data_IF_549229631984
#
_entry.id   IF_549229631984
#
_cell.length_a   1.000
_cell.length_b   1.000
_cell.length_c   1.000
_cell.angle_alpha   90.00
_cell.angle_beta   90.00
_cell.angle_gamma   90.00
#
_symmetry.space_group_name_H-M   'P 1'
#
loop_
_entity.id
_entity.type
_entity.pdbx_description
1 polymer ?
#
# COMPACT_ATOMS: atom_id res chain seq x y z
N UNK A 1 23.86 34.02 64.71
CA UNK A 1 25.14 33.75 63.79
C UNK A 1 25.35 31.90 63.79
N UNK A 2 25.68 31.68 62.58
CA UNK A 2 25.96 31.08 61.47
C UNK A 2 25.56 29.17 62.05
N UNK A 3 24.31 29.07 61.16
CA UNK A 3 23.66 27.40 61.45
C UNK A 3 24.61 26.85 60.01
N UNK A 4 25.26 26.04 60.32
CA UNK A 4 26.18 25.67 58.88
C UNK A 4 25.73 23.95 58.48
N UNK A 5 24.64 24.29 58.06
CA UNK A 5 24.17 22.95 57.22
C UNK A 5 25.09 22.20 55.78
N UNK A 6 25.53 21.07 56.87
CA UNK A 6 26.29 19.90 55.79
C UNK A 6 25.41 19.64 55.03
N UNK A 7 26.11 19.22 53.89
CA UNK A 7 25.64 17.98 52.68
C UNK A 7 24.43 17.60 52.49
N UNK A 8 23.92 18.52 51.55
CA UNK A 8 22.69 17.90 50.34
C UNK A 8 23.66 17.17 49.47
N UNK A 9 22.96 15.79 49.64
CA UNK A 9 23.59 14.86 48.43
C UNK A 9 22.82 14.63 47.72
N UNK A 10 22.54 15.49 46.38
CA UNK A 10 21.79 14.86 45.12
C UNK A 10 22.20 13.40 44.42
N UNK A 11 21.72 12.30 44.85
CA UNK A 11 22.25 11.46 43.83
C UNK A 11 21.21 11.55 42.74
N UNK A 12 21.72 11.42 41.41
CA UNK A 12 21.22 11.73 40.01
C UNK A 12 21.47 10.59 39.81
N UNK A 13 20.38 9.32 39.71
CA UNK A 13 20.23 8.00 39.40
C UNK A 13 19.87 8.21 37.27
N UNK A 14 20.86 8.22 36.95
CA UNK A 14 20.47 8.37 35.66
C UNK A 14 20.01 7.14 35.26
N UNK A 15 18.53 6.50 34.86
CA UNK A 15 17.86 5.41 34.37
C UNK A 15 18.27 5.52 33.08
N UNK A 16 19.18 4.60 32.20
CA UNK A 16 19.60 4.34 31.28
C UNK A 16 18.19 4.00 30.39
N UNK A 17 17.08 4.87 29.76
CA UNK A 17 15.94 4.58 29.00
C UNK A 17 16.69 3.48 27.27
N UNK A 18 17.15 2.41 27.47
CA UNK A 18 17.29 1.26 26.80
C UNK A 18 16.14 1.86 26.22
N UNK A 19 15.27 2.62 24.90
CA UNK A 19 15.00 3.08 23.97
C UNK A 19 15.05 1.41 23.05
N UNK A 20 14.47 0.45 23.41
CA UNK A 20 14.65 -0.80 22.38
C UNK A 20 13.38 -0.22 20.91
N UNK A 21 14.25 0.31 20.22
CA UNK A 21 13.92 0.84 18.58
C UNK A 21 14.02 -0.33 18.34
N UNK A 22 12.76 -1.21 17.92
CA UNK A 22 12.43 -2.49 16.35
C UNK A 22 13.32 -2.08 15.65
N UNK A 23 14.81 -2.80 15.26
CA UNK A 23 15.34 -2.73 13.93
C UNK A 23 14.67 -2.80 12.66
N UNK A 24 13.99 -1.40 12.43
CA UNK A 24 13.45 -1.73 11.25
C UNK A 24 14.19 -2.37 10.30
N UNK A 25 14.46 -3.74 10.13
CA UNK A 25 15.14 -4.38 8.41
C UNK A 25 14.90 -3.87 7.45
N UNK A 26 15.21 -3.25 7.05
CA UNK A 26 15.12 -2.06 6.22
C UNK A 26 15.26 -3.61 4.95
N UNK A 27 15.71 -5.06 4.97
CA UNK A 27 16.00 -5.80 4.18
C UNK A 27 14.36 -6.18 3.11
N UNK A 28 13.47 -5.72 4.10
CA UNK A 28 12.16 -6.29 3.19
C UNK A 28 11.85 -5.19 2.57
N UNK A 29 12.53 -3.71 2.61
CA UNK A 29 12.16 -2.47 1.93
C UNK A 29 12.48 -2.69 0.30
N UNK A 30 13.42 -3.83 0.08
CA UNK A 30 14.72 -4.14 -1.05
C UNK A 30 13.78 -5.08 -2.02
N UNK A 31 12.72 -5.82 -1.55
CA UNK A 31 11.68 -6.47 -2.25
C UNK A 31 10.88 -6.16 -2.79
N UNK A 32 10.39 -4.83 -2.19
CA UNK A 32 9.34 -3.96 -2.27
C UNK A 32 9.27 -3.84 -3.91
N UNK A 33 8.33 -4.31 -4.75
CA UNK A 33 8.26 -3.98 -6.26
C UNK A 33 6.74 -2.99 -6.28
N UNK A 34 6.91 -1.81 -6.61
CA UNK A 34 5.69 -1.46 -6.93
C UNK A 34 5.67 -0.76 -8.45
N UNK A 35 4.57 -0.81 -9.02
CA UNK A 35 4.35 -0.05 -10.57
C UNK A 35 3.04 0.13 -10.61
N UNK A 36 2.38 0.77 -11.93
CA UNK A 36 1.59 1.33 -12.92
C UNK A 36 1.62 1.09 -13.79
N UNK A 37 -0.15 0.97 -14.20
CA UNK A 37 -0.73 1.65 -15.65
C UNK A 37 -1.60 2.40 -16.10
N UNK A 38 -1.36 3.33 -16.71
CA UNK A 38 -2.62 4.12 -16.91
C UNK A 38 -3.96 3.05 -17.88
N UNK A 39 -5.10 2.80 -17.71
CA UNK A 39 -6.17 2.27 -18.25
C UNK A 39 -7.27 3.18 -18.54
N UNK A 40 -7.52 3.32 -20.11
CA UNK A 40 -9.09 4.19 -20.44
C UNK A 40 -9.56 3.38 -20.98
N UNK A 41 -10.83 3.27 -21.10
CA UNK A 41 -11.82 2.46 -22.06
C UNK A 41 -11.81 2.61 -23.38
N UNK A 42 -11.46 4.21 -23.90
CA UNK A 42 -11.12 4.44 -25.26
C UNK A 42 -9.73 3.82 -26.19
N UNK A 43 -9.16 2.99 -25.10
CA UNK A 43 -7.81 2.71 -25.87
C UNK A 43 -7.72 0.80 -24.96
N UNK A 44 -8.96 0.55 -23.96
CA UNK A 44 -8.41 -0.62 -24.22
C UNK A 44 -8.67 -1.81 -24.93
N UNK A 45 -9.44 -1.58 -26.14
CA UNK A 45 -9.90 -2.27 -26.95
C UNK A 45 -8.63 -2.78 -28.20
N UNK A 46 -7.89 -1.86 -27.51
CA UNK A 46 -6.48 -1.67 -28.61
C UNK A 46 -5.39 -2.84 -28.62
N UNK A 47 -5.11 -2.95 -27.10
CA UNK A 47 -4.72 -3.91 -26.22
C UNK A 47 -5.07 -4.90 -25.48
N UNK A 48 -6.60 -5.07 -25.76
CA UNK A 48 -7.07 -5.96 -24.99
C UNK A 48 -8.38 -6.81 -25.54
N UNK A 49 -8.62 -7.90 -25.15
CA UNK A 49 -9.73 -8.77 -26.04
C UNK A 49 -11.31 -8.63 -25.41
N UNK A 50 -10.96 -8.13 -23.46
CA UNK A 50 -11.96 -8.11 -22.88
C UNK A 50 -12.72 -6.88 -22.75
N UNK A 51 -13.91 -6.49 -22.71
CA UNK A 51 -14.43 -5.34 -22.27
C UNK A 51 -14.17 -4.39 -21.66
N UNK A 52 -13.62 -3.32 -21.48
CA UNK A 52 -13.27 -2.52 -20.42
C UNK A 52 -13.77 -2.75 -18.88
N UNK A 53 -12.89 -2.89 -17.86
CA UNK A 53 -14.10 -3.65 -16.71
C UNK A 53 -14.17 -2.17 -15.95
N UNK A 54 -14.00 -0.77 -15.97
CA UNK A 54 -13.89 0.14 -14.59
C UNK A 54 -14.89 1.33 -15.34
N UNK A 55 -15.49 1.65 -14.41
CA UNK A 55 -16.77 2.71 -14.57
C UNK A 55 -15.66 3.97 -15.22
N UNK A 56 -14.17 4.29 -14.87
CA UNK A 56 -13.72 5.48 -15.09
C UNK A 56 -12.57 5.11 -15.79
N UNK A 57 -11.68 6.05 -15.98
CA UNK A 57 -10.50 5.84 -16.33
C UNK A 57 -9.72 5.77 -15.14
N UNK A 58 -8.17 5.21 -14.87
CA UNK A 58 -7.77 5.38 -13.95
C UNK A 58 -6.27 4.42 -14.10
N UNK A 59 -5.55 3.79 -13.07
CA UNK A 59 -4.25 3.24 -12.91
C UNK A 59 -4.55 1.92 -12.69
N UNK A 60 -3.76 1.00 -12.80
CA UNK A 60 -3.98 -0.53 -12.46
C UNK A 60 -2.14 -0.37 -11.67
N UNK A 61 -2.51 -0.57 -10.24
CA UNK A 61 -1.33 -0.84 -9.69
C UNK A 61 -1.09 -2.18 -9.01
N UNK A 62 0.11 -2.03 -8.90
CA UNK A 62 0.72 -3.84 -7.99
C UNK A 62 1.71 -3.49 -7.55
N UNK A 63 1.58 -3.83 -6.12
CA UNK A 63 2.40 -3.85 -5.11
C UNK A 63 2.86 -5.37 -4.78
N UNK A 64 4.19 -5.53 -4.57
CA UNK A 64 4.42 -7.22 -4.38
C UNK A 64 4.81 -6.99 -2.73
N UNK A 65 4.25 -8.02 -1.95
CA UNK A 65 4.38 -8.57 -0.54
C UNK A 65 4.85 -9.44 -0.56
N UNK A 66 6.47 -9.98 0.07
CA UNK A 66 6.43 -11.22 0.19
C UNK A 66 5.37 -12.02 0.76
N UNK A 67 4.72 -11.70 1.78
CA UNK A 67 4.35 -12.95 2.52
C UNK A 67 2.33 -12.66 1.71
N UNK A 68 2.23 -12.24 0.75
CA UNK A 68 0.65 -11.92 0.23
C UNK A 68 0.92 -12.18 -1.49
N UNK A 69 1.53 -12.08 -2.08
CA UNK A 69 2.17 -11.78 -3.24
C UNK A 69 1.98 -10.95 -3.69
N UNK A 70 1.86 -10.60 -5.22
CA UNK A 70 1.39 -9.83 -6.10
C UNK A 70 0.19 -8.83 -5.66
N UNK A 71 -0.47 -7.73 -4.82
CA UNK A 71 -1.10 -7.15 -4.83
C UNK A 71 -1.40 -6.65 -6.11
N UNK A 72 -2.95 -6.28 -6.46
CA UNK A 72 -2.98 -5.41 -7.72
C UNK A 72 -4.82 -4.89 -7.63
N UNK A 73 -4.67 -3.41 -7.94
CA UNK A 73 -5.70 -2.40 -7.45
C UNK A 73 -5.89 -1.51 -8.73
N UNK A 74 -6.94 -1.35 -8.49
CA UNK A 74 -7.28 -0.02 -9.63
C UNK A 74 -7.75 1.35 -8.82
N UNK A 75 -6.85 2.03 -9.34
CA UNK A 75 -7.30 3.66 -8.77
C UNK A 75 -6.99 4.60 -9.91
N UNK A 76 -8.98 4.98 -9.65
CA UNK A 76 -9.53 6.06 -10.35
C UNK A 76 -8.42 6.98 -10.63
N UNK A 77 -8.06 7.42 -12.02
CA UNK A 77 -7.45 9.21 -12.19
C UNK A 77 -8.15 10.32 -11.19
N UNK A 78 -7.24 11.11 -10.80
CA UNK A 78 -7.24 11.55 -9.37
C UNK A 78 -7.50 11.47 -7.97
N UNK A 79 -7.43 9.85 -7.73
CA UNK A 79 -7.60 9.41 -6.48
C UNK A 79 -6.28 8.85 -5.88
N UNK A 80 -4.86 9.19 -7.00
CA UNK A 80 -3.48 8.73 -6.63
C UNK A 80 -3.29 9.42 -4.87
N UNK A 81 -3.79 10.26 -4.45
CA UNK A 81 -3.51 11.19 -2.82
C UNK A 81 -3.23 10.42 -1.38
N UNK A 82 -2.35 10.54 -1.00
CA UNK A 82 -2.57 9.70 0.95
C UNK A 82 -3.41 9.17 1.23
N UNK A 83 -4.81 9.57 0.87
CA UNK A 83 -5.14 8.83 2.01
C UNK A 83 -6.85 7.87 1.02
N UNK A 84 -6.21 7.53 -0.37
CA UNK A 84 -7.07 7.14 -1.27
C UNK A 84 -6.76 5.23 -1.03
N UNK A 85 -7.62 4.31 -1.21
CA UNK A 85 -7.11 2.92 -1.07
C UNK A 85 -8.14 2.63 -2.48
N UNK A 86 -7.33 2.19 -2.94
CA UNK A 86 -7.90 1.31 -4.74
C UNK A 86 -8.38 0.15 -4.06
N UNK A 87 -9.65 -0.05 -5.55
CA UNK A 87 -10.51 -1.25 -5.23
C UNK A 87 -9.45 -2.43 -5.53
N UNK A 88 -9.79 -3.19 -4.71
CA UNK A 88 -9.11 -5.03 -4.44
C UNK A 88 -9.20 -5.54 -5.99
N UNK A 89 -8.26 -5.71 -6.92
CA UNK A 89 -9.16 -6.41 -8.03
C UNK A 89 -8.77 -8.12 -7.79
N UNK A 90 -7.61 -8.48 -7.20
CA UNK A 90 -7.59 -10.15 -7.12
C UNK A 90 -7.57 -10.34 -5.40
N UNK A 91 -7.36 -11.62 -5.19
CA UNK A 91 -7.13 -12.03 -3.49
C UNK A 91 -6.04 -11.61 -2.93
N UNK A 92 -4.79 -11.47 -3.38
CA UNK A 92 -4.09 -10.60 -2.05
C UNK A 92 -4.06 -9.35 -1.90
N UNK A 93 -4.66 -8.57 -2.71
CA UNK A 93 -5.39 -7.30 -2.43
C UNK A 93 -5.98 -7.02 -1.84
N UNK A 94 -7.13 -8.14 -1.59
CA UNK A 94 -8.06 -8.37 -0.67
C UNK A 94 -8.13 -8.65 0.73
N UNK A 95 -6.60 -9.59 0.86
CA UNK A 95 -6.41 -9.93 1.95
C UNK A 95 -5.59 -8.69 2.90
N UNK A 96 -4.93 -8.22 2.02
CA UNK A 96 -3.74 -7.18 2.67
C UNK A 96 -4.80 -6.25 3.08
N UNK A 97 -5.99 -5.64 2.75
CA UNK A 97 -6.90 -4.47 2.73
C UNK A 97 -7.55 -5.17 4.26
N UNK A 98 -7.86 -6.61 4.71
CA UNK A 98 -8.60 -7.21 5.59
C UNK A 98 -7.59 -7.13 6.66
N UNK A 99 -6.55 -7.54 6.59
CA UNK A 99 -5.50 -7.35 7.75
C UNK A 99 -5.34 -5.92 8.04
N UNK A 100 -5.59 -5.40 7.69
CA UNK A 100 -4.75 -3.96 7.94
C UNK A 100 -6.42 -3.12 8.40
N UNK A 101 -7.44 -3.80 8.39
CA UNK A 101 -8.85 -2.67 8.82
C UNK A 101 -8.88 -2.05 8.13
N UNK A 102 -8.23 -1.72 6.61
CA UNK A 102 -8.88 -0.75 5.37
C UNK A 102 -9.86 -1.61 4.64
N UNK A 103 -10.19 -0.36 4.49
CA UNK A 103 -11.27 -0.97 3.27
C UNK A 103 -11.28 0.47 2.03
N UNK A 104 -11.41 -0.06 0.93
CA UNK A 104 -11.69 1.16 -0.42
C UNK A 104 -12.68 1.93 -0.15
N UNK A 105 -12.16 3.38 -0.88
CA UNK A 105 -13.02 4.23 -0.54
C UNK A 105 -12.76 5.61 -1.90
N UNK A 106 -12.43 4.60 -2.97
CA UNK A 106 -12.34 5.45 -3.79
C UNK A 106 -13.94 5.31 -4.94
N UNK A 107 -14.62 6.59 -5.61
CA UNK A 107 -16.08 6.25 -5.43
C UNK A 107 -16.17 5.70 -7.33
N UNK A 108 -15.60 5.12 -7.41
CA UNK A 108 -15.40 4.43 -9.03
C UNK A 108 -14.44 3.44 -8.92
N UNK A 109 -14.83 2.52 -9.98
CA UNK A 109 -14.55 1.09 -9.26
C UNK A 109 -14.92 0.14 -10.60
N UNK A 110 -15.39 -0.99 -10.42
CA UNK A 110 -15.56 -1.95 -11.54
C UNK A 110 -16.89 -2.40 -11.88
N UNK A 111 -17.45 -2.46 -13.15
CA UNK A 111 -18.41 -2.29 -14.00
C UNK A 111 -19.19 -3.28 -13.24
N UNK A 112 -20.45 -3.24 -13.19
CA UNK A 112 -21.76 -4.18 -12.37
C UNK A 112 -20.67 -5.40 -13.61
N UNK A 113 -20.76 -7.07 -12.74
CA UNK A 113 -20.33 -8.09 -13.81
C UNK A 113 -19.18 -8.27 -14.58
N UNK A 114 -18.56 -7.31 -14.51
CA UNK A 114 -16.92 -7.02 -15.30
C UNK A 114 -16.30 -8.66 -15.06
N UNK A 115 -15.67 -8.74 -16.12
CA UNK A 115 -14.44 -9.49 -16.61
C UNK A 115 -13.17 -9.22 -15.70
N UNK A 116 -12.69 -9.62 -14.39
CA UNK A 116 -11.50 -8.70 -14.05
C UNK A 116 -10.21 -9.26 -14.81
N UNK A 117 -10.27 -10.39 -15.29
CA UNK A 117 -9.11 -11.82 -15.54
C UNK A 117 -8.31 -10.66 -16.07
N UNK A 118 -8.51 -10.05 -17.09
CA UNK A 118 -7.43 -9.47 -17.71
C UNK A 118 -6.60 -7.96 -17.54
N UNK A 119 -7.45 -7.23 -16.61
CA UNK A 119 -6.66 -6.21 -15.66
C UNK A 119 -5.84 -6.74 -14.85
N UNK A 120 -6.49 -8.06 -13.74
CA UNK A 120 -5.50 -8.82 -12.83
C UNK A 120 -4.13 -8.94 -13.70
N UNK A 121 -3.90 -9.38 -14.98
CA UNK A 121 -2.89 -9.68 -15.58
C UNK A 121 -2.06 -8.74 -15.92
N UNK A 122 -2.64 -7.46 -16.05
CA UNK A 122 -2.23 -6.71 -16.63
C UNK A 122 -1.29 -5.59 -15.35
N UNK A 123 -1.94 -5.89 -14.25
CA UNK A 123 -1.18 -5.87 -12.80
C UNK A 123 -0.09 -6.45 -12.79
N UNK A 124 -0.46 -7.71 -12.49
CA UNK A 124 0.80 -9.13 -12.34
C UNK A 124 2.26 -8.82 -13.12
N UNK A 125 1.14 -8.53 -14.77
CA UNK A 125 2.53 -8.12 -15.16
C UNK A 125 3.68 -7.05 -15.44
N UNK A 126 3.07 -6.07 -14.83
CA UNK A 126 3.52 -4.92 -14.28
C UNK A 126 4.89 -4.64 -13.35
N UNK A 127 4.44 -5.78 -12.14
CA UNK A 127 5.51 -5.77 -11.43
C UNK A 127 6.22 -6.76 -11.37
N UNK A 128 6.36 -8.17 -12.37
CA UNK A 128 6.58 -9.17 -13.01
C UNK A 128 7.94 -8.88 -13.94
N UNK A 129 7.60 -7.62 -14.78
CA UNK A 129 8.54 -7.18 -15.80
C UNK A 129 9.97 -6.05 -14.93
N UNK A 130 9.26 -5.79 -13.78
CA UNK A 130 10.47 -5.27 -12.96
C UNK A 130 11.73 -5.53 -12.55
#
# INVERSE_FOLDING_TARGET
MRINMSRWLIGTAALFLAACTPSQDRSYASKFVSGNTVVNEVFWGVDHKTPYPFTTSGEILCVYYPDFGIEVYFEPAGYSKDSSIGTPLNKAAAKALKRDGMKPNVPYSIKEGADLSEAVQVGLRVCGKQ
#
